data_IF_703153767650
#
_entry.id   IF_703153767650
#
_cell.length_a   1.000
_cell.length_b   1.000
_cell.length_c   1.000
_cell.angle_alpha   90.00
_cell.angle_beta   90.00
_cell.angle_gamma   90.00
#
_symmetry.space_group_name_H-M   'P 1'
#
loop_
_entity.id
_entity.type
_entity.pdbx_description
1 polymer ?
#
# COMPACT_ATOMS: atom_id res chain seq x y z
N UNK A 1 4.54 -10.69 -46.69
CA UNK A 1 5.51 -11.74 -47.88
C UNK A 1 5.72 -13.36 -47.63
N UNK A 2 6.23 -13.65 -48.73
CA UNK A 2 5.11 -15.36 -48.60
C UNK A 2 5.56 -16.44 -47.45
N UNK A 3 5.22 -17.42 -47.37
CA UNK A 3 5.35 -18.96 -46.60
C UNK A 3 6.40 -19.07 -47.40
N UNK A 4 7.51 -20.02 -46.90
CA UNK A 4 8.12 -21.08 -47.45
C UNK A 4 8.94 -22.05 -46.67
N UNK A 5 8.21 -23.15 -46.01
CA UNK A 5 8.87 -24.59 -45.48
C UNK A 5 8.99 -25.67 -46.35
N UNK A 6 10.34 -25.76 -46.35
CA UNK A 6 10.91 -26.62 -47.05
C UNK A 6 11.41 -27.85 -46.23
N UNK A 7 10.22 -28.72 -46.31
CA UNK A 7 10.58 -29.75 -44.95
C UNK A 7 11.10 -30.91 -46.05
N UNK A 8 12.90 -31.29 -45.82
CA UNK A 8 13.20 -32.35 -46.76
C UNK A 8 13.12 -33.05 -45.54
N UNK A 9 12.63 -34.22 -45.99
CA UNK A 9 13.03 -35.66 -45.39
C UNK A 9 14.17 -36.48 -45.46
N UNK A 10 14.72 -36.80 -44.22
CA UNK A 10 15.64 -37.61 -44.29
C UNK A 10 15.42 -38.58 -42.30
N UNK A 11 14.90 -40.01 -42.41
CA UNK A 11 14.59 -40.18 -41.24
C UNK A 11 16.04 -40.47 -40.52
N UNK A 12 15.48 -41.07 -39.08
CA UNK A 12 16.72 -41.42 -38.53
C UNK A 12 17.48 -40.60 -37.73
N UNK A 13 17.24 -40.36 -36.44
CA UNK A 13 17.08 -40.12 -35.32
C UNK A 13 16.88 -40.06 -34.03
N UNK A 14 16.59 -40.21 -32.92
CA UNK A 14 15.81 -39.91 -31.69
C UNK A 14 16.29 -38.32 -31.49
N UNK A 15 15.81 -37.60 -31.58
CA UNK A 15 15.67 -35.84 -31.53
C UNK A 15 14.55 -35.66 -30.55
N UNK A 16 14.11 -35.34 -29.31
CA UNK A 16 13.51 -35.25 -28.57
C UNK A 16 13.04 -33.48 -29.40
N UNK A 17 12.63 -33.07 -30.62
CA UNK A 17 12.17 -31.85 -30.62
C UNK A 17 11.16 -31.01 -29.41
N UNK A 18 12.30 -30.98 -28.47
CA UNK A 18 11.61 -30.12 -27.55
C UNK A 18 11.05 -28.62 -28.31
N UNK A 19 10.25 -28.65 -28.42
CA UNK A 19 9.60 -27.40 -29.24
C UNK A 19 9.34 -26.15 -28.17
N UNK A 20 10.10 -25.36 -28.11
CA UNK A 20 10.08 -24.62 -27.08
C UNK A 20 8.91 -23.74 -27.89
N UNK A 21 7.62 -24.00 -26.95
CA UNK A 21 6.14 -23.20 -26.79
C UNK A 21 6.77 -22.12 -27.17
N UNK A 22 5.95 -21.03 -28.03
CA UNK A 22 6.05 -19.21 -27.65
C UNK A 22 5.62 -19.10 -26.18
N UNK A 23 5.77 -18.16 -26.33
CA UNK A 23 5.55 -17.50 -24.60
C UNK A 23 5.30 -17.86 -23.22
N UNK A 24 6.91 -18.27 -22.26
CA UNK A 24 6.31 -18.12 -20.95
C UNK A 24 6.35 -16.91 -20.51
N UNK A 25 5.12 -16.15 -20.88
CA UNK A 25 4.15 -15.26 -20.30
C UNK A 25 4.57 -15.24 -18.69
N UNK A 26 5.18 -14.09 -18.16
CA UNK A 26 5.43 -13.88 -16.76
C UNK A 26 4.19 -13.87 -16.00
N UNK A 27 4.02 -14.84 -15.28
CA UNK A 27 2.77 -15.18 -14.37
C UNK A 27 2.61 -14.35 -13.58
N UNK A 28 3.65 -14.25 -13.36
CA UNK A 28 3.41 -12.73 -12.13
C UNK A 28 2.53 -11.78 -12.36
N UNK A 29 3.08 -11.60 -13.58
CA UNK A 29 2.49 -10.37 -14.37
C UNK A 29 0.49 -10.49 -14.54
N UNK A 30 0.72 -11.44 -14.65
CA UNK A 30 -1.18 -11.86 -14.97
C UNK A 30 -2.41 -11.17 -13.49
N UNK A 31 -3.03 -11.02 -14.04
CA UNK A 31 -4.38 -10.42 -13.21
C UNK A 31 -5.15 -11.82 -12.58
N UNK A 32 -5.45 -11.81 -11.36
CA UNK A 32 -6.09 -13.50 -11.12
C UNK A 32 -7.36 -12.92 -11.03
N UNK A 33 -8.00 -14.58 -11.84
CA UNK A 33 -9.26 -14.49 -11.91
C UNK A 33 -10.21 -15.16 -10.92
N UNK A 34 -11.06 -14.57 -10.48
CA UNK A 34 -12.08 -15.25 -9.83
C UNK A 34 -12.23 -16.71 -10.17
N UNK A 35 -12.80 -17.07 -11.17
CA UNK A 35 -12.51 -18.46 -11.45
C UNK A 35 -14.64 -18.73 -11.76
N UNK A 36 -15.00 -19.90 -11.89
CA UNK A 36 -15.69 -20.59 -11.99
C UNK A 36 -16.23 -21.34 -10.67
N UNK A 37 -17.07 -21.70 -9.80
CA UNK A 37 -17.46 -22.37 -9.28
C UNK A 37 -18.03 -22.22 -7.87
N UNK A 38 -18.73 -23.02 -6.94
CA UNK A 38 -19.30 -22.83 -5.84
C UNK A 38 -18.40 -22.37 -4.43
N UNK A 39 -17.71 -23.28 -4.71
CA UNK A 39 -16.72 -23.21 -3.11
C UNK A 39 -15.80 -22.38 -3.56
N UNK A 40 -15.99 -21.15 -2.43
CA UNK A 40 -15.01 -20.29 -2.62
C UNK A 40 -13.86 -20.50 -1.81
N UNK A 41 -12.72 -20.50 -1.72
CA UNK A 41 -11.47 -20.90 -1.50
C UNK A 41 -10.31 -19.96 -0.76
N UNK A 42 -9.75 -19.55 0.13
CA UNK A 42 -8.61 -18.21 0.10
C UNK A 42 -7.71 -19.01 -0.67
N UNK A 43 -6.64 -17.97 -1.17
CA UNK A 43 -5.61 -18.36 -1.52
C UNK A 43 -4.57 -16.82 -2.05
N UNK A 44 -3.25 -17.14 -2.52
CA UNK A 44 -2.63 -16.09 -2.42
C UNK A 44 -2.53 -15.28 -4.12
N UNK A 45 -2.20 -14.06 -4.60
CA UNK A 45 -1.69 -13.35 -5.45
C UNK A 45 -1.18 -12.44 -5.20
N UNK A 46 -0.06 -12.44 -6.54
CA UNK A 46 0.44 -11.55 -6.34
C UNK A 46 0.53 -9.89 -7.27
N UNK A 47 0.61 -9.08 -6.84
CA UNK A 47 0.18 -7.60 -6.99
C UNK A 47 1.70 -6.84 -7.36
N UNK A 48 1.88 -6.99 -9.00
CA UNK A 48 3.12 -6.61 -9.97
C UNK A 48 2.92 -4.90 -9.50
N UNK A 49 2.16 -4.23 -9.31
CA UNK A 49 2.09 -2.99 -8.81
C UNK A 49 2.91 -2.39 -7.70
N UNK A 50 2.19 -3.19 -6.72
CA UNK A 50 2.78 -2.63 -4.92
C UNK A 50 3.89 -4.23 -4.47
N UNK A 51 4.64 -4.84 -5.80
CA UNK A 51 5.07 -5.94 -5.46
C UNK A 51 5.08 -6.93 -4.40
N UNK A 52 4.12 -7.36 -3.80
CA UNK A 52 3.46 -8.20 -3.15
C UNK A 52 1.99 -8.86 -2.98
N UNK A 53 2.48 -10.03 -2.52
CA UNK A 53 1.65 -10.62 -2.55
C UNK A 53 0.44 -10.45 -1.67
N UNK A 54 -0.68 -10.89 -2.04
CA UNK A 54 -2.00 -10.82 -0.98
C UNK A 54 -2.71 -11.59 -1.03
N UNK A 55 -4.04 -11.35 -0.38
CA UNK A 55 -4.90 -12.51 -0.05
C UNK A 55 -5.90 -12.39 -1.31
N UNK A 56 -6.33 -13.44 -2.10
CA UNK A 56 -7.21 -13.21 -2.91
C UNK A 56 -8.34 -14.36 -2.77
N UNK A 57 -9.77 -14.37 -2.43
CA UNK A 57 -10.43 -15.22 -2.67
C UNK A 57 -11.04 -15.44 -4.13
N UNK A 58 -11.36 -16.90 -4.35
CA UNK A 58 -11.67 -17.70 -5.36
C UNK A 58 -12.20 -18.81 -5.51
N UNK A 59 -13.06 -19.29 -6.77
CA UNK A 59 -13.86 -20.26 -7.02
C UNK A 59 -12.39 -21.43 -6.82
N UNK A 60 -12.36 -22.27 -6.16
CA UNK A 60 -11.82 -23.62 -5.86
C UNK A 60 -11.33 -24.11 -7.44
N UNK A 61 -10.13 -24.24 -8.25
CA UNK A 61 -9.76 -25.24 -8.97
C UNK A 61 -9.05 -26.79 -8.32
N UNK A 62 -9.11 -27.35 -9.65
CA UNK A 62 -8.42 -28.77 -9.89
C UNK A 62 -6.24 -28.52 -9.68
N UNK A 63 -6.26 -27.61 -10.45
CA UNK A 63 -4.86 -27.31 -10.53
C UNK A 63 -4.94 -25.50 -10.86
N UNK A 64 -3.22 -25.12 -10.52
CA UNK A 64 -3.42 -23.78 -9.91
C UNK A 64 -2.14 -23.38 -10.77
N UNK A 65 -1.50 -24.67 -11.77
CA UNK A 65 0.31 -24.44 -11.60
C UNK A 65 0.67 -23.56 -13.02
N UNK A 66 -0.57 -22.52 -13.90
CA UNK A 66 -0.33 -21.61 -14.49
C UNK A 66 -1.23 -20.58 -14.08
N UNK A 67 -1.03 -19.85 -13.16
CA UNK A 67 -2.09 -19.04 -12.54
C UNK A 67 -1.19 -17.95 -11.46
N UNK A 68 -1.74 -16.85 -11.46
CA UNK A 68 -1.27 -16.12 -10.25
C UNK A 68 -2.12 -16.09 -9.23
N UNK A 69 -2.29 -17.37 -8.92
CA UNK A 69 -2.97 -18.06 -7.47
C UNK A 69 -2.13 -18.64 -6.82
N UNK A 70 -1.93 -18.93 -5.74
CA UNK A 70 -0.79 -19.95 -4.91
C UNK A 70 -1.97 -20.03 -3.47
N UNK A 71 -1.54 -21.48 -3.33
CA UNK A 71 -2.22 -21.79 -2.11
C UNK A 71 -1.70 -21.28 -0.79
N UNK A 72 -0.33 -20.45 -0.59
CA UNK A 72 -0.25 -19.66 0.74
C UNK A 72 0.62 -18.62 -0.12
N UNK A 73 1.34 -17.64 1.05
CA UNK A 73 2.22 -16.25 0.66
C UNK A 73 3.54 -16.69 0.65
N UNK A 74 3.40 -17.69 1.19
CA UNK A 74 5.56 -18.23 1.12
C UNK A 74 5.37 -18.84 -0.60
N UNK A 75 4.52 -19.59 -1.22
CA UNK A 75 4.81 -20.43 -2.25
C UNK A 75 4.97 -18.85 -3.28
N UNK A 76 3.91 -18.00 -3.54
CA UNK A 76 3.62 -16.48 -3.99
C UNK A 76 5.02 -15.54 -4.01
N UNK A 77 5.20 -15.82 -2.70
CA UNK A 77 6.73 -14.97 -2.35
C UNK A 77 7.87 -15.48 -3.34
N UNK A 78 8.01 -17.00 -3.14
CA UNK A 78 9.01 -17.65 -3.30
C UNK A 78 8.98 -17.69 -5.23
N UNK A 79 7.71 -17.68 -5.50
CA UNK A 79 7.29 -17.51 -7.35
C UNK A 79 7.81 -16.27 -7.64
N UNK A 80 6.74 -15.01 -6.91
CA UNK A 80 7.41 -14.38 -7.75
C UNK A 80 8.22 -12.98 -6.93
N UNK A 81 8.53 -13.37 -5.74
CA UNK A 81 9.57 -12.50 -5.19
C UNK A 81 10.84 -13.00 -4.95
N UNK A 82 11.48 -14.07 -5.90
CA UNK A 82 12.37 -14.92 -5.70
C UNK A 82 13.86 -13.79 -4.75
N UNK A 83 14.32 -12.69 -5.49
CA UNK A 83 15.12 -11.85 -4.46
C UNK A 83 15.09 -11.53 -3.29
N UNK A 84 14.14 -11.51 -2.55
CA UNK A 84 13.32 -10.92 -1.14
C UNK A 84 13.68 -12.35 -0.24
N UNK A 85 14.67 -12.65 0.82
CA UNK A 85 14.91 -13.73 1.48
C UNK A 85 13.89 -14.05 2.48
N UNK A 86 13.54 -15.45 2.26
CA UNK A 86 12.22 -15.97 2.97
C UNK A 86 12.13 -15.44 4.63
N UNK A 87 13.58 -15.30 4.69
CA UNK A 87 13.24 -14.67 6.64
C UNK A 87 13.01 -13.46 6.90
N UNK A 88 12.62 -12.44 5.27
CA UNK A 88 12.48 -11.01 5.78
C UNK A 88 10.42 -11.10 5.54
N UNK A 89 10.29 -11.78 5.83
CA UNK A 89 8.99 -12.50 5.54
C UNK A 89 8.43 -12.87 6.66
N UNK A 90 9.90 -14.12 7.95
CA UNK A 90 9.43 -14.60 9.09
C UNK A 90 8.98 -13.26 9.99
N UNK A 91 8.46 -13.92 10.84
CA UNK A 91 7.75 -13.03 12.30
C UNK A 91 9.30 -12.89 12.90
N UNK A 92 8.81 -11.84 13.66
CA UNK A 92 10.61 -11.86 14.60
C UNK A 92 10.66 -13.03 15.47
N UNK A 93 11.44 -13.65 16.50
CA UNK A 93 11.56 -14.49 17.52
C UNK A 93 10.79 -13.69 18.98
N UNK A 94 10.34 -14.06 19.76
CA UNK A 94 9.86 -13.79 20.93
C UNK A 94 10.64 -13.46 21.80
N UNK A 95 10.94 -12.36 22.63
CA UNK A 95 11.89 -12.18 23.58
C UNK A 95 11.67 -13.20 24.58
N UNK A 96 12.30 -13.66 25.55
CA UNK A 96 12.51 -14.85 26.44
C UNK A 96 12.70 -14.22 27.76
N UNK A 97 12.90 -12.83 28.03
CA UNK A 97 13.50 -12.11 29.25
C UNK A 97 13.98 -11.21 29.27
N UNK A 98 14.33 -10.72 30.29
CA UNK A 98 15.12 -9.36 30.14
C UNK A 98 16.77 -9.44 29.99
N UNK A 99 17.07 -10.84 30.23
CA UNK A 99 18.85 -11.06 29.03
C UNK A 99 18.87 -10.86 27.94
N UNK A 100 17.93 -11.04 26.91
CA UNK A 100 18.18 -10.43 25.61
C UNK A 100 18.78 -9.77 25.61
N UNK A 101 19.15 -9.73 24.26
CA UNK A 101 20.26 -8.55 23.56
C UNK A 101 19.57 -8.00 22.46
N UNK A 102 19.60 -6.58 22.34
CA UNK A 102 19.19 -5.69 21.19
C UNK A 102 20.09 -6.20 20.01
N UNK A 103 18.33 -6.04 19.24
CA UNK A 103 18.58 -6.83 17.74
C UNK A 103 17.71 -5.76 16.88
N UNK A 104 18.06 -6.01 15.94
CA UNK A 104 16.94 -5.31 14.82
C UNK A 104 15.85 -6.81 13.97
N UNK A 105 14.62 -6.23 13.67
CA UNK A 105 13.64 -7.06 12.84
C UNK A 105 13.48 -6.25 11.42
N UNK A 106 13.23 -7.00 10.49
CA UNK A 106 12.93 -6.22 9.65
C UNK A 106 10.99 -6.12 10.08
N UNK A 107 10.34 -5.57 9.59
CA UNK A 107 8.86 -5.77 9.56
C UNK A 107 8.58 -5.56 7.60
N UNK A 108 8.05 -6.68 7.11
CA UNK A 108 7.48 -6.41 5.32
C UNK A 108 6.83 -5.60 5.66
N UNK A 109 5.82 -5.11 5.98
CA UNK A 109 4.49 -4.47 6.52
C UNK A 109 4.53 -3.25 6.36
N UNK A 110 5.45 -2.90 6.93
CA UNK A 110 5.67 -0.79 7.67
C UNK A 110 7.14 -0.99 6.65
N UNK A 111 8.30 -1.73 5.98
CA UNK A 111 9.17 -1.55 5.41
C UNK A 111 9.95 -1.14 6.12
N UNK A 112 9.90 -1.43 7.19
CA UNK A 112 10.96 -0.77 8.66
C UNK A 112 11.67 -1.56 9.03
N UNK A 113 13.08 -1.27 9.61
CA UNK A 113 14.10 -2.19 10.33
C UNK A 113 13.40 -1.57 11.74
N UNK A 114 13.44 -2.27 12.71
CA UNK A 114 12.37 -1.89 14.03
C UNK A 114 13.82 -2.47 15.37
N UNK A 115 13.96 -1.83 16.24
CA UNK A 115 14.07 -2.39 17.18
C UNK A 115 13.67 -3.43 18.41
N UNK A 116 14.49 -4.39 18.40
CA UNK A 116 14.02 -6.08 19.41
C UNK A 116 14.59 -5.96 20.34
N UNK A 117 14.45 -7.17 21.01
CA UNK A 117 15.49 -7.19 21.96
C UNK A 117 14.83 -9.44 21.85
N UNK A 118 16.13 -10.62 21.91
CA UNK A 118 16.27 -11.63 21.26
C UNK A 118 17.22 -12.20 22.12
N UNK A 119 17.25 -13.52 22.08
CA UNK A 119 18.38 -14.17 23.01
C UNK A 119 19.66 -14.24 22.03
N UNK A 120 19.47 -14.34 21.05
CA UNK A 120 20.35 -14.54 20.13
C UNK A 120 20.12 -14.48 18.45
N UNK A 121 21.18 -13.84 18.12
CA UNK A 121 21.19 -13.67 16.65
C UNK A 121 20.94 -15.45 16.17
N UNK A 122 20.25 -15.45 15.05
CA UNK A 122 19.80 -16.34 14.01
C UNK A 122 20.13 -16.18 13.13
N UNK A 123 20.57 -16.58 11.95
CA UNK A 123 20.83 -15.83 10.42
C UNK A 123 19.31 -16.31 9.74
N UNK A 124 19.15 -17.61 9.67
CA UNK A 124 17.96 -18.22 9.17
C UNK A 124 16.49 -17.48 9.69
N UNK A 125 16.32 -16.68 10.41
CA UNK A 125 15.34 -15.91 11.24
C UNK A 125 15.42 -14.43 11.34
N UNK A 126 14.45 -13.66 11.43
CA UNK A 126 14.49 -12.00 11.13
C UNK A 126 14.63 -11.60 12.44
N UNK A 127 16.68 -11.75 12.08
CA UNK A 127 16.90 -10.90 13.14
C UNK A 127 18.47 -9.92 12.92
N UNK A 128 18.53 -9.64 12.77
CA UNK A 128 19.85 -8.91 12.56
C UNK A 128 20.62 -8.13 13.43
N UNK A 129 21.84 -7.91 13.77
CA UNK A 129 23.01 -7.42 14.21
C UNK A 129 23.08 -5.91 14.31
N UNK A 130 22.47 -5.10 13.21
CA UNK A 130 22.42 -3.45 12.88
C UNK A 130 21.36 -3.19 11.81
N UNK A 131 20.66 -2.12 12.09
CA UNK A 131 20.40 -1.46 10.73
C UNK A 131 20.39 -1.42 9.54
N UNK A 132 21.64 -1.21 9.26
CA UNK A 132 22.61 -1.56 8.23
C UNK A 132 22.52 -2.37 7.52
N UNK A 133 22.53 -4.29 8.32
CA UNK A 133 22.91 -5.34 7.86
C UNK A 133 20.85 -5.70 7.29
N UNK A 134 20.18 -5.51 8.30
CA UNK A 134 18.46 -5.44 7.90
C UNK A 134 18.21 -4.43 6.63
N UNK A 135 18.68 -3.43 6.48
CA UNK A 135 18.79 -2.60 5.33
C UNK A 135 19.20 -3.30 3.99
N UNK A 136 20.14 -4.21 4.42
CA UNK A 136 21.01 -4.47 2.78
C UNK A 136 20.39 -6.06 2.83
N UNK A 137 20.01 -6.61 3.47
CA UNK A 137 19.20 -7.99 3.55
C UNK A 137 17.91 -7.88 2.98
N UNK A 138 16.87 -6.87 3.64
CA UNK A 138 15.86 -7.26 3.61
C UNK A 138 14.81 -5.54 2.95
N UNK A 139 15.59 -4.58 3.63
CA UNK A 139 14.54 -3.59 3.40
C UNK A 139 14.88 -3.12 1.92
N UNK A 140 16.15 -2.93 1.43
CA UNK A 140 16.72 -2.67 0.09
C UNK A 140 16.48 -3.40 -1.16
N UNK A 141 16.13 -5.51 -0.62
CA UNK A 141 15.81 -6.40 -1.60
C UNK A 141 14.28 -5.92 -1.65
N UNK A 142 13.71 -5.94 -0.62
CA UNK A 142 12.07 -6.16 -0.47
C UNK A 142 11.64 -4.67 -1.94
N UNK A 143 11.92 -3.55 -1.60
CA UNK A 143 11.92 -1.91 -1.86
C UNK A 143 12.97 -2.07 -2.92
N UNK A 144 13.24 -2.66 -3.76
CA UNK A 144 14.09 -2.74 -4.68
C UNK A 144 14.10 -1.61 -6.11
N UNK A 145 12.84 -1.63 -6.14
CA UNK A 145 12.05 -0.93 -7.70
C UNK A 145 12.03 0.30 -6.98
N UNK A 146 12.40 0.41 -5.79
CA UNK A 146 12.17 2.27 -5.38
C UNK A 146 13.54 2.88 -5.38
N UNK A 147 14.58 1.70 -4.80
CA UNK A 147 15.99 2.44 -4.16
C UNK A 147 17.01 1.88 -5.40
N UNK A 148 16.27 0.79 -6.48
CA UNK A 148 17.95 0.77 -7.17
C UNK A 148 16.97 -0.53 -8.64
N UNK A 149 15.90 0.29 -9.44
CA UNK A 149 15.72 -0.29 -10.37
C UNK A 149 16.43 -0.57 -11.46
N UNK A 150 16.46 -1.87 -12.14
CA UNK A 150 17.30 -2.09 -13.33
C UNK A 150 16.63 -1.53 -14.73
N UNK A 151 17.14 -1.81 -16.00
CA UNK A 151 16.81 -1.65 -17.32
C UNK A 151 15.54 -2.52 -17.21
N UNK A 152 15.76 -4.05 -17.09
CA UNK A 152 15.02 -5.05 -17.06
C UNK A 152 13.94 -4.67 -16.79
N UNK A 153 13.93 -3.80 -15.37
CA UNK A 153 12.45 -3.67 -14.93
C UNK A 153 11.72 -2.86 -15.67
N UNK A 154 12.08 -1.63 -16.78
CA UNK A 154 11.45 -0.94 -17.49
C UNK A 154 11.60 -1.38 -18.69
N UNK A 155 11.60 -2.96 -19.03
CA UNK A 155 11.43 -2.98 -20.83
C UNK A 155 9.91 -3.25 -21.04
N UNK A 156 9.00 -3.34 -20.38
CA UNK A 156 7.61 -3.21 -21.11
C UNK A 156 7.32 -1.54 -20.56
N UNK A 157 8.15 -1.03 -20.26
CA UNK A 157 7.17 0.32 -20.33
C UNK A 157 7.60 0.98 -21.47
N UNK A 158 6.64 1.47 -21.95
CA UNK A 158 6.43 2.24 -23.14
C UNK A 158 7.02 3.40 -22.99
N UNK A 159 7.47 4.55 -22.94
CA UNK A 159 7.81 5.71 -22.71
C UNK A 159 8.83 6.12 -21.47
N UNK A 160 8.34 6.79 -21.11
CA UNK A 160 8.47 7.68 -19.28
C UNK A 160 8.43 6.83 -18.04
N UNK A 161 9.17 6.75 -17.48
CA UNK A 161 8.65 5.91 -16.02
C UNK A 161 9.14 6.74 -15.29
N UNK A 162 8.89 6.26 -13.85
CA UNK A 162 8.72 6.96 -12.97
C UNK A 162 9.76 6.53 -11.62
N UNK A 163 10.82 7.41 -10.77
CA UNK A 163 11.52 7.15 -10.34
C UNK A 163 11.22 7.40 -8.61
N UNK A 164 10.98 7.08 -7.40
CA UNK A 164 11.32 7.66 -6.27
C UNK A 164 12.69 8.09 -5.81
N UNK A 165 12.55 9.77 -5.48
CA UNK A 165 13.37 11.04 -5.21
C UNK A 165 13.67 10.52 -3.46
N UNK A 166 14.44 10.20 -3.65
CA UNK A 166 14.52 10.57 -1.73
C UNK A 166 15.12 11.58 -0.94
N UNK A 167 15.63 12.56 -1.82
CA UNK A 167 15.79 14.07 -1.58
C UNK A 167 14.62 14.78 -1.50
N UNK A 168 13.63 14.51 -2.26
CA UNK A 168 12.61 15.19 -2.47
C UNK A 168 11.37 14.89 -1.89
N UNK A 169 11.52 13.72 -1.32
CA UNK A 169 10.49 12.48 -0.89
C UNK A 169 9.24 12.60 -1.65
N UNK A 170 8.83 12.12 -3.06
CA UNK A 170 8.40 11.97 -4.20
C UNK A 170 8.49 10.99 -5.20
N UNK A 171 7.82 11.09 -6.20
CA UNK A 171 7.73 10.28 -7.37
C UNK A 171 8.38 11.15 -8.23
N UNK A 172 8.79 10.90 -9.51
CA UNK A 172 9.30 11.79 -10.33
C UNK A 172 9.42 10.98 -11.84
N UNK A 173 8.54 11.90 -12.77
CA UNK A 173 9.39 11.38 -14.26
C UNK A 173 10.64 11.61 -14.36
N UNK A 174 11.36 10.33 -15.38
CA UNK A 174 12.70 10.36 -15.47
C UNK A 174 13.09 11.05 -16.70
N UNK A 175 14.05 11.65 -17.06
CA UNK A 175 14.10 13.12 -18.18
C UNK A 175 14.85 12.07 -19.13
N UNK A 176 15.78 11.27 -18.77
CA UNK A 176 16.82 10.96 -19.80
C UNK A 176 16.92 9.74 -19.89
N UNK A 177 15.41 8.67 -20.18
CA UNK A 177 15.43 7.31 -20.87
C UNK A 177 15.44 6.38 -19.55
N UNK A 178 16.75 6.57 -18.40
CA UNK A 178 16.77 5.95 -17.45
C UNK A 178 15.54 5.00 -17.04
N UNK A 179 15.47 3.68 -16.34
CA UNK A 179 14.77 3.00 -15.91
C UNK A 179 13.88 3.61 -14.67
N UNK A 180 13.16 4.10 -14.18
CA UNK A 180 12.58 4.36 -12.94
C UNK A 180 11.61 3.71 -12.24
N UNK A 181 11.97 2.13 -12.92
CA UNK A 181 10.73 1.01 -12.01
C UNK A 181 9.36 1.15 -12.06
N UNK A 182 8.91 2.32 -12.28
CA UNK A 182 7.14 2.28 -12.57
C UNK A 182 6.89 2.88 -13.59
N UNK A 183 5.67 2.17 -14.41
CA UNK A 183 4.98 2.62 -15.45
C UNK A 183 4.34 4.29 -15.14
N UNK A 184 3.92 4.47 -13.98
CA UNK A 184 3.62 5.54 -13.28
C UNK A 184 3.72 6.37 -12.34
N UNK A 185 3.41 7.48 -12.19
CA UNK A 185 3.78 8.38 -10.97
C UNK A 185 2.91 7.44 -10.02
N UNK A 186 1.62 6.95 -9.90
CA UNK A 186 0.54 6.28 -8.84
C UNK A 186 1.20 5.24 -8.42
N UNK A 187 1.57 4.51 -9.58
CA UNK A 187 2.68 3.05 -8.90
C UNK A 187 3.74 3.20 -8.74
N UNK A 188 4.33 4.18 -8.55
CA UNK A 188 6.24 4.79 -8.39
C UNK A 188 5.08 5.08 -6.62
N UNK A 189 3.76 5.58 -6.36
CA UNK A 189 3.68 6.15 -4.88
C UNK A 189 2.90 4.72 -3.95
N UNK A 190 2.35 4.08 -4.80
CA UNK A 190 1.65 2.82 -4.41
C UNK A 190 2.88 1.65 -3.37
N UNK A 191 3.73 1.99 -4.39
CA UNK A 191 4.76 0.68 -4.12
C UNK A 191 5.93 1.88 -2.71
N UNK A 192 6.26 3.17 -3.10
CA UNK A 192 7.65 3.61 -2.62
C UNK A 192 6.91 4.65 -1.31
N UNK A 193 5.68 5.00 -1.44
CA UNK A 193 5.08 5.33 -0.56
C UNK A 193 5.39 5.47 1.19
N UNK A 194 5.45 4.25 1.32
CA UNK A 194 6.46 3.95 2.40
C UNK A 194 7.57 4.23 3.14
N UNK A 195 8.51 4.53 2.20
CA UNK A 195 9.65 5.33 2.28
C UNK A 195 9.68 6.91 2.34
N UNK A 196 8.10 7.49 2.08
CA UNK A 196 7.53 8.92 2.07
C UNK A 196 7.59 9.40 3.68
N UNK A 197 8.46 10.11 4.34
CA UNK A 197 8.01 10.37 5.53
C UNK A 197 7.30 11.91 5.39
N UNK A 198 6.68 12.39 4.59
CA UNK A 198 6.28 13.56 4.33
C UNK A 198 4.32 12.45 3.76
N UNK A 199 4.03 12.01 4.53
CA UNK A 199 2.32 11.29 4.60
C UNK A 199 1.74 12.17 3.52
N UNK A 200 1.24 13.44 4.36
CA UNK A 200 0.34 14.01 3.44
C UNK A 200 0.74 14.71 2.66
N UNK A 201 1.61 14.71 1.81
CA UNK A 201 1.74 15.03 0.46
C UNK A 201 1.38 13.95 -0.48
N UNK A 202 1.23 13.04 -0.18
CA UNK A 202 0.94 11.67 -0.95
C UNK A 202 -0.49 11.68 -1.29
N UNK A 203 -0.77 11.65 -2.76
CA UNK A 203 -2.11 11.23 -2.93
C UNK A 203 -2.57 9.72 -2.34
N UNK A 204 -3.94 9.88 -1.98
CA UNK A 204 -4.55 8.81 -1.36
C UNK A 204 -4.86 8.06 -2.10
N UNK A 205 -4.04 6.08 -1.88
CA UNK A 205 -4.04 5.22 -3.16
C UNK A 205 -4.81 4.25 -3.01
N UNK A 206 -6.01 4.41 -2.11
CA UNK A 206 -7.05 3.35 -2.02
C UNK A 206 -6.96 1.87 -1.91
N UNK A 207 -5.15 1.73 -1.78
CA UNK A 207 -4.96 0.64 -1.83
C UNK A 207 -5.82 -0.73 -1.23
N UNK A 208 -6.47 -1.45 -1.88
CA UNK A 208 -7.15 -2.58 -1.47
C UNK A 208 -7.08 -4.33 -1.02
N UNK A 209 -5.71 -4.19 -1.84
CA UNK A 209 -4.85 -5.82 -1.62
C UNK A 209 -4.72 -6.58 -0.28
N UNK A 210 -5.23 -5.97 0.55
CA UNK A 210 -4.54 -6.79 1.96
C UNK A 210 -6.13 -7.91 2.36
N UNK A 211 -5.87 -8.41 3.39
CA UNK A 211 -6.68 -9.58 4.01
C UNK A 211 -8.15 -8.84 4.09
N UNK A 212 -7.81 -7.90 5.02
CA UNK A 212 -9.55 -7.13 4.92
C UNK A 212 -8.87 -5.75 5.23
N UNK A 213 -9.58 -5.31 3.90
CA UNK A 213 -9.71 -3.73 4.10
C UNK A 213 -10.62 -3.41 4.85
N UNK A 214 -10.39 -2.04 5.39
CA UNK A 214 -11.05 -1.20 6.32
C UNK A 214 -11.12 -0.13 6.02
N UNK A 215 -11.89 0.72 6.48
CA UNK A 215 -12.19 2.39 6.83
C UNK A 215 -10.58 2.88 6.86
N UNK A 216 -10.45 4.17 6.09
CA UNK A 216 -9.37 4.57 6.25
C UNK A 216 -9.14 5.70 6.29
N UNK A 217 -8.93 6.78 6.50
CA UNK A 217 -8.67 8.60 5.91
C UNK A 217 -7.23 9.02 5.84
N UNK A 218 -7.49 9.24 4.43
CA UNK A 218 -6.07 10.15 3.51
C UNK A 218 -6.30 11.47 3.85
N UNK A 219 -5.34 12.37 3.97
CA UNK A 219 -5.59 14.34 3.70
C UNK A 219 -5.15 14.24 2.14
N UNK A 220 -6.12 14.95 1.34
CA UNK A 220 -6.59 15.11 -0.08
C UNK A 220 -5.68 16.73 0.07
N UNK A 221 -4.48 17.15 -0.48
CA UNK A 221 -4.33 18.34 -0.13
C UNK A 221 -4.84 19.75 -1.62
N UNK A 222 -5.74 18.58 -1.95
CA UNK A 222 -5.85 19.64 -2.88
C UNK A 222 -7.78 20.35 -2.60
N UNK A 223 -8.57 19.37 -1.52
CA UNK A 223 -9.45 19.71 -0.66
C UNK A 223 -9.47 20.58 0.41
N UNK A 224 -8.26 20.38 0.81
CA UNK A 224 -8.05 20.39 2.35
C UNK A 224 -8.28 19.86 3.28
N UNK A 225 -8.77 18.44 3.32
CA UNK A 225 -9.47 17.77 3.82
C UNK A 225 -8.89 16.02 4.33
N UNK A 226 -9.13 15.79 5.32
CA UNK A 226 -8.99 14.38 5.37
C UNK A 226 -10.30 13.87 5.08
N UNK A 227 -10.35 12.84 3.91
CA UNK A 227 -11.23 12.04 3.23
C UNK A 227 -11.20 10.57 3.70
N UNK A 228 -12.52 9.96 3.78
CA UNK A 228 -12.88 8.73 4.61
C UNK A 228 -12.84 7.76 2.96
N UNK A 229 -11.84 6.93 3.04
CA UNK A 229 -11.73 5.59 1.98
C UNK A 229 -11.51 4.18 2.41
N UNK A 230 -11.88 3.32 1.52
CA UNK A 230 -12.13 2.03 1.62
C UNK A 230 -10.68 1.67 1.47
N UNK A 231 -9.64 1.24 2.58
CA UNK A 231 -8.26 0.89 2.08
C UNK A 231 -7.25 -0.16 3.00
N UNK A 232 -6.44 -0.49 2.87
CA UNK A 232 -5.34 -0.88 3.96
C UNK A 232 -4.32 0.12 4.30
N UNK A 233 -3.84 -0.63 5.68
CA UNK A 233 -2.54 0.34 5.80
C UNK A 233 -1.12 0.15 4.97
N UNK A 234 -1.00 1.19 4.29
CA UNK A 234 -0.05 1.28 3.05
C UNK A 234 1.55 1.72 3.61
N UNK A 235 1.68 2.54 4.66
CA UNK A 235 2.42 3.06 5.27
C UNK A 235 2.94 4.79 5.03
N UNK A 236 1.63 5.11 3.90
CA UNK A 236 2.07 6.92 3.82
C UNK A 236 0.66 7.16 4.40
N UNK A 237 -0.07 7.69 2.99
CA UNK A 237 -1.28 8.52 3.61
C UNK A 237 -2.67 7.65 3.52
N UNK A 238 -2.30 6.95 4.83
CA UNK A 238 -3.94 6.04 4.95
C UNK A 238 -3.58 6.03 6.72
N UNK A 239 -3.97 6.59 7.53
CA UNK A 239 -4.49 6.64 8.81
C UNK A 239 -5.53 5.91 8.93
N UNK A 240 -5.95 4.73 10.37
CA UNK A 240 -6.59 4.27 10.87
C UNK A 240 -8.00 5.47 11.71
N UNK A 241 -7.44 6.50 12.11
CA UNK A 241 -8.47 7.12 12.34
C UNK A 241 -8.53 8.62 11.84
N UNK A 242 -9.92 9.21 11.96
CA UNK A 242 -9.67 10.59 11.27
C UNK A 242 -9.23 11.63 11.95
N UNK A 243 -8.72 11.49 13.57
CA UNK A 243 -8.32 12.37 14.29
C UNK A 243 -6.92 12.12 13.85
N UNK A 244 -6.53 10.86 13.94
CA UNK A 244 -5.13 10.95 13.63
C UNK A 244 -4.67 11.35 12.47
N UNK A 245 -5.31 11.50 10.90
CA UNK A 245 -5.35 12.41 10.01
C UNK A 245 -4.86 13.26 10.20
N UNK A 246 -6.27 14.25 10.99
CA UNK A 246 -6.40 15.85 11.37
C UNK A 246 -5.34 16.30 12.06
N UNK A 247 -4.69 15.87 12.98
CA UNK A 247 -3.66 16.11 13.93
C UNK A 247 -2.47 15.70 13.16
N UNK A 248 -2.27 15.18 12.29
CA UNK A 248 -0.67 14.53 11.46
C UNK A 248 -0.79 15.57 9.93
N UNK A 249 -1.79 15.53 9.29
CA UNK A 249 -1.84 16.88 8.22
C UNK A 249 -2.63 18.09 8.06
N UNK A 250 -2.98 18.29 9.37
CA UNK A 250 -3.93 19.59 9.31
C UNK A 250 -4.50 20.90 10.99
N UNK A 251 -3.08 19.96 11.43
CA UNK A 251 -3.48 20.71 12.75
C UNK A 251 -4.43 21.74 13.34
N UNK A 252 -4.03 22.56 12.22
CA UNK A 252 -4.55 23.97 12.87
C UNK A 252 -5.79 24.11 11.96
N UNK A 253 -6.50 22.88 11.21
CA UNK A 253 -7.87 23.21 10.81
C UNK A 253 -8.92 22.79 11.27
N UNK A 254 -9.98 23.53 10.99
CA UNK A 254 -11.07 23.97 11.97
C UNK A 254 -11.71 22.27 12.64
N UNK A 255 -11.57 21.60 12.07
CA UNK A 255 -12.09 20.28 12.30
C UNK A 255 -11.31 19.42 13.59
N UNK A 256 -9.95 19.71 13.24
CA UNK A 256 -8.92 19.12 14.84
C UNK A 256 -9.22 20.59 15.81
N UNK A 257 -9.62 21.33 15.79
CA UNK A 257 -9.89 22.14 16.81
C UNK A 257 -10.72 21.70 17.65
N UNK A 258 -10.83 22.33 19.51
CA UNK A 258 -12.03 21.62 20.23
C UNK A 258 -13.34 22.51 19.22
N UNK A 259 -14.41 21.38 20.04
CA UNK A 259 -15.94 21.72 19.56
C UNK A 259 -15.80 23.36 20.22
N UNK A 260 -16.00 24.36 19.64
CA UNK A 260 -16.08 25.69 20.05
C UNK A 260 -17.95 25.69 20.77
N UNK A 261 -18.41 24.48 21.89
CA UNK A 261 -19.82 24.49 22.40
C UNK A 261 -20.12 25.41 23.86
N UNK A 262 -18.86 26.10 24.09
CA UNK A 262 -19.01 26.39 25.62
C UNK A 262 -19.33 25.49 26.60
N UNK A 263 -19.58 26.50 27.76
CA UNK A 263 -19.41 25.46 29.05
C UNK A 263 -20.83 24.76 29.38
N UNK A 264 -21.99 24.84 28.83
CA UNK A 264 -23.25 24.40 28.60
C UNK A 264 -23.79 24.47 26.80
N UNK A 265 -23.38 23.02 26.64
CA UNK A 265 -23.43 22.44 25.41
C UNK A 265 -24.90 22.25 25.02
N UNK A 266 -25.97 21.79 26.42
CA UNK A 266 -27.30 21.88 26.22
C UNK A 266 -28.08 22.82 26.39
N UNK A 267 -27.68 24.20 26.47
CA UNK A 267 -28.61 25.28 26.83
C UNK A 267 -28.30 26.48 25.74
N UNK A 268 -29.23 26.84 25.24
CA UNK A 268 -29.58 27.72 23.99
C UNK A 268 -31.20 27.65 23.14
N UNK A 269 -31.38 28.60 21.99
CA UNK A 269 -32.39 28.62 21.30
C UNK A 269 -32.09 28.33 20.02
N UNK A 270 -31.06 28.25 19.75
CA UNK A 270 -30.62 27.65 18.68
C UNK A 270 -29.92 26.29 18.23
N UNK A 271 -30.10 25.59 17.49
CA UNK A 271 -29.12 24.67 16.99
C UNK A 271 -27.80 24.60 16.44
N UNK A 272 -26.36 23.98 17.19
CA UNK A 272 -25.40 24.17 15.65
C UNK A 272 -24.71 23.23 16.27
N UNK A 273 -24.11 22.58 15.11
CA UNK A 273 -23.40 21.18 14.71
C UNK A 273 -21.80 21.43 14.74
N UNK A 274 -20.85 20.62 15.59
CA UNK A 274 -19.54 20.80 15.71
C UNK A 274 -19.03 19.41 15.37
N UNK A 275 -17.63 19.14 15.22
CA UNK A 275 -17.23 17.70 14.69
C UNK A 275 -16.23 17.33 15.83
N UNK A 276 -16.84 16.48 16.31
CA UNK A 276 -15.77 15.34 17.20
C UNK A 276 -14.63 14.55 16.56
N UNK A 277 -13.47 14.51 16.57
CA UNK A 277 -12.68 13.95 15.89
C UNK A 277 -12.30 12.67 16.48
N UNK A 278 -12.68 12.72 17.90
CA UNK A 278 -12.31 11.23 18.38
C UNK A 278 -13.04 10.12 18.01
N UNK A 279 -14.54 10.60 17.74
CA UNK A 279 -15.67 9.61 17.51
C UNK A 279 -16.28 9.81 15.92
N UNK A 280 -15.72 10.39 14.97
CA UNK A 280 -15.50 11.14 13.79
C UNK A 280 -17.17 11.36 13.77
N UNK A 281 -17.91 11.94 14.49
CA UNK A 281 -19.07 12.67 14.16
C UNK A 281 -19.55 14.10 14.22
N UNK A 282 -20.12 14.32 13.47
CA UNK A 282 -20.74 15.48 13.70
C UNK A 282 -21.97 16.16 14.68
N UNK A 283 -21.91 16.34 15.94
CA UNK A 283 -22.38 16.06 17.07
C UNK A 283 -23.42 17.32 17.09
N UNK A 284 -24.54 17.63 18.02
CA UNK A 284 -25.33 19.05 18.33
C UNK A 284 -25.03 19.27 19.57
N UNK A 285 -24.61 21.01 19.73
CA UNK A 285 -24.95 21.80 20.48
C UNK A 285 -26.08 22.63 19.96
N UNK A 286 -26.58 23.20 21.51
CA UNK A 286 -27.61 24.67 21.56
C UNK A 286 -26.37 25.55 21.75
N UNK A 287 -26.91 26.68 21.11
CA UNK A 287 -26.20 28.07 21.42
C UNK A 287 -27.33 29.39 21.63
N UNK A 288 -26.60 30.48 22.37
CA UNK A 288 -27.64 31.75 22.84
C UNK A 288 -27.59 32.40 21.32
N UNK A 289 -26.80 32.35 20.40
CA UNK A 289 -26.50 33.55 19.24
C UNK A 289 -26.70 32.39 18.00
N UNK A 290 -27.59 33.43 17.11
CA UNK A 290 -27.26 32.66 15.94
C UNK A 290 -25.84 32.29 14.97
N UNK A 291 -25.27 33.53 15.29
CA UNK A 291 -23.62 33.98 14.93
C UNK A 291 -23.12 32.69 14.79
N UNK A 292 -21.82 31.78 13.62
CA UNK A 292 -21.35 30.86 13.53
C UNK A 292 -19.84 31.20 12.39
N UNK A 293 -18.79 31.62 13.72
CA UNK A 293 -17.65 31.79 13.02
C UNK A 293 -17.25 30.81 12.12
N UNK A 294 -16.55 31.42 10.75
CA UNK A 294 -16.64 30.11 10.08
C UNK A 294 -14.96 29.59 10.39
N UNK A 295 -14.40 29.70 11.15
CA UNK A 295 -12.97 29.66 11.03
C UNK A 295 -12.90 28.54 12.61
N UNK A 296 -13.51 28.40 12.90
CA UNK A 296 -14.20 27.73 14.58
C UNK A 296 -14.38 26.35 14.56
N UNK A 297 -14.39 25.43 15.13
CA UNK A 297 -15.19 23.87 15.52
C UNK A 297 -17.25 24.33 15.55
N UNK A 298 -17.38 25.22 14.49
CA UNK A 298 -19.10 25.58 14.84
C UNK A 298 -19.30 25.49 13.60
N UNK A 299 -20.69 24.73 12.92
CA UNK A 299 -21.76 24.62 11.70
C UNK A 299 -23.22 24.86 12.03
N UNK A 300 -23.21 25.37 11.39
CA UNK A 300 -24.99 25.69 10.74
C UNK A 300 -25.65 24.30 10.85
N UNK A 301 -25.23 23.82 10.10
CA UNK A 301 -26.20 22.18 9.65
C UNK A 301 -25.44 21.18 10.43
N UNK A 302 -26.10 19.96 10.69
CA UNK A 302 -25.24 18.88 10.44
C UNK A 302 -24.15 18.00 8.60
N UNK A 303 -25.15 18.57 8.11
CA UNK A 303 -24.55 18.47 6.29
C UNK A 303 -23.51 19.06 6.50
N UNK A 304 -23.39 20.60 6.31
CA UNK A 304 -22.20 21.36 6.80
C UNK A 304 -21.12 21.04 7.54
N UNK A 305 -21.35 20.90 8.76
CA UNK A 305 -20.05 19.83 9.30
C UNK A 305 -19.51 18.12 8.47
N UNK A 306 -20.70 17.67 8.13
CA UNK A 306 -19.93 16.33 7.71
C UNK A 306 -19.53 16.64 5.90
N UNK A 307 -19.71 17.37 5.32
CA UNK A 307 -19.61 17.88 3.88
C UNK A 307 -17.76 18.15 4.16
N UNK A 308 -17.63 19.03 5.24
CA UNK A 308 -16.00 19.61 5.97
C UNK A 308 -15.33 18.96 6.32
N UNK A 309 -15.69 18.03 7.16
CA UNK A 309 -14.98 17.27 8.10
C UNK A 309 -15.36 15.62 8.31
N UNK A 310 -16.44 14.73 7.61
CA UNK A 310 -16.22 13.89 6.67
C UNK A 310 -16.32 13.49 5.74
N UNK A 311 -15.49 14.38 4.56
CA UNK A 311 -15.82 14.13 3.12
C UNK A 311 -15.51 12.73 3.22
N UNK A 312 -15.84 12.29 1.77
CA UNK A 312 -15.62 10.58 1.62
C UNK A 312 -14.15 11.43 0.16
N UNK A 313 -13.64 10.02 0.19
CA UNK A 313 -12.75 10.27 -1.14
C UNK A 313 -13.75 9.49 -2.38
N UNK A 314 -13.24 10.26 -3.74
CA UNK A 314 -13.96 10.09 -4.62
C UNK A 314 -13.74 9.68 -5.97
N UNK A 315 -12.14 9.63 -5.43
CA UNK A 315 -10.60 9.43 -6.44
C UNK A 315 -10.51 10.71 -7.06
N UNK A 316 -9.37 10.54 -7.74
CA UNK A 316 -9.26 11.21 -8.54
C UNK A 316 -9.80 11.63 -9.36
N UNK A 317 -11.18 12.11 -9.57
CA UNK A 317 -12.34 12.25 -11.08
C UNK A 317 -11.83 13.63 -11.94
N UNK A 318 -10.39 13.52 -12.27
CA UNK A 318 -9.83 14.50 -13.35
C UNK A 318 -9.42 13.80 -14.47
N UNK A 319 -9.49 14.21 -15.67
CA UNK A 319 -9.36 14.13 -16.70
C UNK A 319 -8.01 14.30 -16.89
#
# INVERSE_FOLDING_TARGET
MHKEILCTLIAAALGICSGQNSQDENLCLDTPEFGQGREVVKGWSYNSELDKCYVFYHAKRHDYSNENIFLNESACNQRCRPHVPAKCYAQPPLSKGTSDFPFITYDSRTGRCLAIRAPKEDPAKNVFRSNASCTKECRGTDLRLCLNATEADCEYIDGSSYRYDAKEQTCKETSDGSCGGFRSAENCFKRCGILIEKKCTLPIQNITTCEEPTTRYGYNARTERCEEFLGCADGGNSFQEAKECWNHCAPNHRCNMKPDTGRFPRFGFVTRYYFDSNKNVCSSAKKMTKNVPGNTNLFETAQQCEKICKAKYQGDSGH
#
